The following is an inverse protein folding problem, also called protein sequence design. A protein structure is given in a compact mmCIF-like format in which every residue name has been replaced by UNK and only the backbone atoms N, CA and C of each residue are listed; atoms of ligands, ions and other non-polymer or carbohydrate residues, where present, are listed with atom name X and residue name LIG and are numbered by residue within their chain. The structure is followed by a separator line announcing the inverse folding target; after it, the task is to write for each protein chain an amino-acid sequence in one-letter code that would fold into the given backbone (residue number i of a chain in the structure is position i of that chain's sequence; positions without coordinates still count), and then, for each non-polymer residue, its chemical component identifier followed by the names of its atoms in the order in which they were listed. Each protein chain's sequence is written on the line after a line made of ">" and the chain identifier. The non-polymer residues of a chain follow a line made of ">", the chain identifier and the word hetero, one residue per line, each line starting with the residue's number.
data_IF_910823336287
#
_entry.id   IF_910823336287
#
_cell.length_a   1.000
_cell.length_b   1.000
_cell.length_c   1.000
_cell.angle_alpha   90.00
_cell.angle_beta   90.00
_cell.angle_gamma   90.00
#
_symmetry.space_group_name_H-M   'P 1'
#
loop_
_entity.id
_entity.type
_entity.pdbx_description
1 polymer ?
#
# COMPACT_ATOMS: atom_id res chain seq x y z
N UNK A 1 29.33 -20.90 20.09
CA UNK A 1 28.19 -20.02 19.24
C UNK A 1 27.08 -20.40 18.46
N UNK A 2 26.16 -20.20 19.17
CA UNK A 2 24.68 -20.99 18.66
C UNK A 2 24.59 -19.80 17.53
N UNK A 3 24.05 -20.09 15.98
CA UNK A 3 23.23 -19.88 15.44
C UNK A 3 22.24 -19.47 15.43
N UNK A 4 21.78 -17.66 15.29
CA UNK A 4 20.26 -17.25 15.37
C UNK A 4 19.50 -17.46 14.25
N UNK A 5 18.91 -19.00 14.02
CA UNK A 5 18.01 -18.53 12.70
C UNK A 5 17.28 -17.83 12.81
N UNK A 6 17.64 -16.84 11.52
CA UNK A 6 16.26 -15.60 11.27
C UNK A 6 15.25 -16.43 10.55
N UNK A 7 14.42 -16.72 11.91
CA UNK A 7 12.82 -16.79 11.90
C UNK A 7 12.27 -15.62 10.83
N UNK A 8 11.55 -16.14 9.94
CA UNK A 8 11.06 -15.25 8.44
C UNK A 8 9.66 -15.76 9.35
N UNK A 9 9.44 -14.56 9.85
CA UNK A 9 7.77 -13.72 10.47
C UNK A 9 6.98 -13.61 8.88
N UNK A 10 6.41 -14.28 8.70
CA UNK A 10 5.81 -14.14 7.52
C UNK A 10 4.46 -13.09 8.42
N UNK A 11 4.65 -11.12 8.34
CA UNK A 11 3.99 -10.58 8.63
C UNK A 11 2.67 -10.99 7.84
N UNK A 12 1.91 -10.71 8.46
CA UNK A 12 0.27 -11.05 7.91
C UNK A 12 0.46 -9.47 7.63
N UNK A 13 0.15 -9.08 5.97
CA UNK A 13 0.38 -7.60 5.65
C UNK A 13 -0.69 -6.62 6.48
N UNK A 14 -0.38 -5.80 6.49
CA UNK A 14 -1.50 -4.58 6.89
C UNK A 14 -2.61 -3.98 6.17
N UNK A 15 -3.56 -4.55 6.34
CA UNK A 15 -4.58 -4.08 5.41
C UNK A 15 -5.60 -3.19 5.80
N UNK A 16 -5.59 -1.57 5.19
CA UNK A 16 -5.80 -0.08 5.91
C UNK A 16 -7.39 -0.30 4.92
N UNK A 17 -8.14 0.10 4.93
CA UNK A 17 -9.04 0.77 4.33
C UNK A 17 -9.07 2.40 3.71
N UNK A 18 -9.41 2.94 2.83
CA UNK A 18 -8.79 3.87 2.04
C UNK A 18 -8.90 5.22 3.28
N UNK A 19 -9.95 5.57 4.29
CA UNK A 19 -10.33 6.46 4.87
C UNK A 19 -8.84 5.91 6.28
N UNK A 20 -8.39 5.29 6.44
CA UNK A 20 -7.06 4.71 7.29
C UNK A 20 -6.04 5.15 6.72
N UNK A 21 -5.73 5.13 5.32
CA UNK A 21 -4.50 5.54 4.60
C UNK A 21 -4.54 7.05 4.85
N UNK A 22 -5.51 8.14 4.60
CA UNK A 22 -5.88 9.27 4.81
C UNK A 22 -4.61 9.70 6.01
N UNK A 23 -4.79 9.16 7.14
CA UNK A 23 -4.63 9.27 8.72
C UNK A 23 -3.13 9.11 8.44
N UNK A 24 -2.84 7.32 8.03
CA UNK A 24 -1.62 6.85 8.15
C UNK A 24 -0.54 7.58 7.39
N UNK A 25 -0.61 8.74 6.43
CA UNK A 25 -0.05 9.46 5.31
C UNK A 25 0.06 10.57 5.33
N UNK A 26 -1.01 11.08 6.31
CA UNK A 26 -1.44 12.75 6.18
C UNK A 26 -1.73 13.15 4.57
N UNK A 27 -2.76 12.40 3.99
CA UNK A 27 -2.92 12.36 2.71
C UNK A 27 -4.79 12.86 2.54
N UNK A 28 -4.95 13.58 1.35
CA UNK A 28 -6.62 14.04 1.45
C UNK A 28 -7.08 12.98 0.51
N UNK A 29 -8.41 13.05 1.34
CA UNK A 29 -9.71 11.70 0.75
C UNK A 29 -9.29 11.81 -0.75
N UNK A 30 -9.33 12.70 -1.56
CA UNK A 30 -8.98 12.96 -3.07
C UNK A 30 -7.71 11.60 -3.59
N UNK A 31 -6.60 12.35 -2.84
CA UNK A 31 -5.10 12.10 -3.04
C UNK A 31 -5.26 10.37 -2.91
N UNK A 32 -5.74 10.13 -1.69
CA UNK A 32 -6.06 9.10 -1.99
C UNK A 32 -6.49 7.86 -2.38
N UNK A 33 -7.86 8.47 -3.00
CA UNK A 33 -8.73 7.58 -4.37
C UNK A 33 -7.77 7.91 -5.83
N UNK A 34 -7.21 8.50 -5.52
CA UNK A 34 -6.32 8.74 -7.43
C UNK A 34 -4.85 7.96 -6.96
N UNK A 35 -4.31 7.82 -6.14
CA UNK A 35 -3.29 6.65 -5.69
C UNK A 35 -3.90 5.43 -5.75
N UNK A 36 -5.09 4.99 -5.17
CA UNK A 36 -5.94 3.45 -5.32
C UNK A 36 -5.91 3.49 -6.69
N UNK A 37 -6.73 3.91 -7.65
CA UNK A 37 -6.93 3.90 -9.01
C UNK A 37 -5.83 4.00 -9.93
N UNK A 38 -4.87 4.19 -9.77
CA UNK A 38 -3.14 4.49 -10.16
C UNK A 38 -2.73 2.96 -9.97
N UNK A 39 -2.55 2.27 -8.70
CA UNK A 39 -2.53 1.24 -8.08
C UNK A 39 -2.79 0.10 -8.80
N UNK A 40 -4.02 0.11 -9.05
CA UNK A 40 -5.37 -0.64 -9.67
C UNK A 40 -4.81 -1.42 -11.32
N UNK A 41 -3.74 0.40 -11.81
CA UNK A 41 -3.82 0.58 -13.15
C UNK A 41 -2.00 -0.27 -13.45
N UNK A 42 -1.51 -0.16 -12.21
CA UNK A 42 0.08 -0.14 -12.08
C UNK A 42 0.23 -2.11 -11.95
N UNK A 43 0.53 -3.00 -12.79
CA UNK A 43 0.69 -4.22 -13.15
C UNK A 43 1.64 -4.63 -11.58
N UNK A 44 2.54 -3.67 -11.17
CA UNK A 44 3.25 -4.11 -9.99
C UNK A 44 2.53 -3.91 -8.34
N UNK A 45 1.43 -2.96 -9.05
CA UNK A 45 0.63 -2.39 -7.42
C UNK A 45 -0.55 -2.90 -7.34
N UNK A 46 -0.72 -3.28 -8.43
CA UNK A 46 -2.33 -3.71 -8.09
C UNK A 46 -2.63 -5.15 -7.35
N UNK A 47 -1.94 -5.71 -7.34
CA UNK A 47 -2.17 -6.69 -5.98
C UNK A 47 -2.41 -6.33 -4.46
N UNK A 48 -1.89 -5.00 -4.57
CA UNK A 48 -1.92 -3.90 -3.17
C UNK A 48 -3.63 -3.77 -2.85
N UNK A 49 -3.82 -3.58 -3.91
CA UNK A 49 -5.34 -2.81 -3.47
C UNK A 49 -6.41 -4.40 -3.76
N UNK A 50 -7.25 -4.87 -2.72
CA UNK A 50 -8.55 -6.10 -2.54
C UNK A 50 -9.57 -5.12 -2.81
N UNK A 51 -10.54 -5.16 -3.26
CA UNK A 51 -11.92 -4.64 -3.28
C UNK A 51 -13.25 -6.19 -3.28
N UNK A 52 -13.63 -5.91 -1.77
CA UNK A 52 -14.34 -7.30 -1.25
C UNK A 52 -15.29 -6.54 -1.40
N UNK A 53 -16.55 -5.45 -1.59
CA UNK A 53 -17.47 -4.65 -2.48
C UNK A 53 -17.65 -3.50 -2.62
N UNK A 54 -18.53 -2.89 -3.67
CA UNK A 54 -18.45 -1.27 -3.83
C UNK A 54 -18.19 -0.37 -2.36
N UNK A 55 -18.35 -0.81 -1.63
CA UNK A 55 -17.91 0.29 -0.92
C UNK A 55 -16.72 -0.32 0.59
N UNK A 56 -16.37 -1.41 0.18
CA UNK A 56 -15.09 -1.80 1.06
C UNK A 56 -14.07 -2.42 -0.18
N UNK A 57 -13.15 -1.56 0.32
CA UNK A 57 -11.78 -1.79 -0.22
C UNK A 57 -10.59 -1.77 0.54
N UNK A 58 -9.61 -2.70 0.99
CA UNK A 58 -8.68 -2.91 1.71
C UNK A 58 -7.40 -2.98 0.50
N UNK A 59 -6.08 -1.97 1.48
CA UNK A 59 -5.39 -1.79 0.65
C UNK A 59 -3.67 -2.73 1.46
N UNK A 60 -3.34 -3.31 1.22
CA UNK A 60 -1.78 -3.52 1.54
C UNK A 60 -1.07 -1.67 1.82
N UNK A 61 -0.59 -1.82 2.89
CA UNK A 61 -0.05 -0.62 3.67
C UNK A 61 1.52 -0.73 3.26
N UNK A 62 2.36 -1.91 2.64
CA UNK A 62 3.84 -1.78 2.58
C UNK A 62 3.42 -1.43 1.08
N UNK A 63 2.61 -2.30 0.11
CA UNK A 63 2.76 -1.91 -1.58
C UNK A 63 2.32 -0.06 -1.78
N UNK A 64 1.46 0.08 -0.89
CA UNK A 64 0.89 1.71 -0.87
C UNK A 64 2.34 2.81 -0.67
N UNK A 65 3.15 2.16 0.25
CA UNK A 65 4.28 3.04 0.84
C UNK A 65 5.18 2.79 -0.62
N UNK A 66 5.60 1.35 -0.77
CA UNK A 66 6.51 1.26 -1.93
C UNK A 66 5.58 2.14 -3.21
N UNK A 67 4.45 1.94 -3.46
CA UNK A 67 3.65 2.67 -4.71
C UNK A 67 4.29 4.61 -4.44
N UNK A 68 4.26 5.01 -3.30
CA UNK A 68 4.59 6.39 -3.05
C UNK A 68 5.74 6.67 -3.37
N UNK A 69 6.69 5.94 -2.81
CA UNK A 69 8.37 5.99 -3.17
C UNK A 69 8.57 5.94 -4.61
N UNK A 70 7.75 5.13 -5.52
CA UNK A 70 8.16 5.18 -7.23
C UNK A 70 7.41 6.36 -7.42
N UNK A 71 6.36 6.89 -6.99
CA UNK A 71 6.14 8.42 -7.63
C UNK A 71 7.09 9.08 -7.06
N UNK A 72 7.39 9.53 -5.70
CA UNK A 72 8.33 10.63 -5.58
C UNK A 72 9.62 10.02 -6.28
N UNK A 73 10.22 9.26 -6.26
CA UNK A 73 11.39 8.90 -7.34
C UNK A 73 11.31 9.32 -8.93
N UNK A 74 10.19 9.11 -9.22
CA UNK A 74 10.01 9.94 -10.96
C UNK A 74 9.59 11.19 -10.77
N UNK A 75 9.25 11.86 -9.63
CA UNK A 75 9.43 13.40 -10.06
C UNK A 75 10.68 14.08 -9.45
N UNK A 76 11.52 13.61 -9.79
CA UNK A 76 13.12 13.78 -9.42
C UNK A 76 13.94 13.19 -10.87
N UNK A 77 13.36 12.94 -12.16
CA UNK A 77 13.99 12.57 -13.30
C UNK A 77 13.59 13.80 -14.14
#
# INVERSE_FOLDING_TARGET
>A
MQQLETTQFTVTPIMAQPKQLTLLFNLSRTAVGKFINEMLLTEEFKAGVTRISHNLTLVNVELFMEFLKSKDMANFK
#
